data_IF_142900336573
#
_entry.id   IF_142900336573
#
_cell.length_a   1.000
_cell.length_b   1.000
_cell.length_c   1.000
_cell.angle_alpha   90.00
_cell.angle_beta   90.00
_cell.angle_gamma   90.00
#
_symmetry.space_group_name_H-M   'P 1'
#
loop_
_entity.id
_entity.type
_entity.pdbx_description
1 polymer ?
#
# COMPACT_ATOMS: atom_id res chain seq x y z
N UNK A 1 36.26 -10.91 39.14
CA UNK A 1 36.85 -9.81 38.23
C UNK A 1 35.22 -9.53 37.52
N UNK A 2 34.39 -8.91 37.86
CA UNK A 2 33.08 -8.41 37.15
C UNK A 2 33.27 -8.35 35.69
N UNK A 3 32.98 -8.61 34.61
CA UNK A 3 32.80 -8.11 33.46
C UNK A 3 32.26 -8.56 32.02
N UNK A 4 32.82 -8.44 31.28
CA UNK A 4 32.25 -9.31 29.66
C UNK A 4 32.72 -9.86 28.79
N UNK A 5 32.38 -11.56 29.02
CA UNK A 5 32.66 -12.56 28.43
C UNK A 5 32.10 -12.66 26.92
N UNK A 6 33.18 -12.47 25.64
CA UNK A 6 32.38 -12.40 24.60
C UNK A 6 33.17 -13.38 23.74
N UNK A 7 32.08 -13.69 22.65
CA UNK A 7 32.30 -14.26 21.33
C UNK A 7 33.07 -12.88 19.84
N UNK A 8 34.19 -13.55 19.53
CA UNK A 8 34.02 -12.13 18.28
C UNK A 8 34.53 -13.18 17.05
N UNK A 9 34.19 -12.91 16.03
CA UNK A 9 34.82 -13.33 14.79
C UNK A 9 35.08 -12.38 13.85
N UNK A 10 35.95 -12.89 13.10
CA UNK A 10 36.70 -11.86 11.71
C UNK A 10 36.47 -12.32 10.66
N UNK A 11 36.01 -11.39 9.82
CA UNK A 11 35.71 -12.13 8.26
C UNK A 11 36.90 -12.40 7.24
N UNK A 12 38.50 -11.76 7.91
CA UNK A 12 39.38 -12.43 7.26
C UNK A 12 39.95 -13.95 7.98
N UNK A 13 39.28 -14.47 8.50
CA UNK A 13 39.21 -15.84 9.52
C UNK A 13 37.74 -16.73 9.43
N UNK A 14 37.21 -16.91 8.34
CA UNK A 14 35.89 -17.38 8.95
C UNK A 14 36.30 -18.95 9.48
N UNK A 15 35.42 -19.34 10.21
CA UNK A 15 35.15 -20.48 10.97
C UNK A 15 36.68 -20.44 11.81
N UNK A 16 36.98 -19.51 12.05
CA UNK A 16 37.72 -19.35 13.48
C UNK A 16 37.04 -18.20 14.53
N UNK A 17 37.14 -18.20 15.44
CA UNK A 17 36.59 -17.09 16.76
C UNK A 17 36.99 -17.13 18.03
N UNK A 18 37.05 -15.96 18.28
CA UNK A 18 37.92 -15.63 19.52
C UNK A 18 37.03 -15.35 20.79
N UNK A 19 37.16 -16.26 21.68
CA UNK A 19 36.77 -16.16 22.96
C UNK A 19 37.39 -15.53 24.06
N UNK A 20 37.34 -14.45 24.61
CA UNK A 20 37.68 -13.66 25.88
C UNK A 20 36.81 -13.08 26.64
N UNK A 21 37.42 -12.24 27.45
CA UNK A 21 36.59 -11.19 28.41
C UNK A 21 37.46 -9.98 28.32
N UNK A 22 36.23 -8.67 28.77
CA UNK A 22 36.80 -7.91 29.48
C UNK A 22 36.40 -6.66 30.23
N UNK A 23 36.86 -6.04 30.96
CA UNK A 23 36.35 -5.47 31.79
C UNK A 23 35.22 -4.03 31.36
N UNK A 24 35.79 -3.46 30.02
CA UNK A 24 35.16 -2.62 29.59
C UNK A 24 33.96 -3.13 28.50
N UNK A 25 33.40 -2.44 27.69
CA UNK A 25 32.48 -2.82 26.47
C UNK A 25 33.00 -3.70 25.96
N UNK A 26 32.21 -4.84 25.02
CA UNK A 26 33.37 -5.97 23.74
C UNK A 26 33.48 -5.35 23.01
N UNK A 27 32.22 -4.21 22.49
CA UNK A 27 32.43 -3.33 21.71
C UNK A 27 33.72 -2.43 21.24
N UNK A 28 34.00 -1.97 22.73
CA UNK A 28 35.71 -1.34 22.72
C UNK A 28 36.63 -2.03 22.47
N UNK A 29 36.71 -3.33 23.48
CA UNK A 29 37.72 -4.45 22.74
C UNK A 29 37.56 -4.81 21.51
N UNK A 30 36.95 -5.04 20.78
CA UNK A 30 36.73 -4.95 19.34
C UNK A 30 37.69 -4.07 18.58
N UNK A 31 37.25 -2.72 19.10
CA UNK A 31 38.01 -1.74 18.13
C UNK A 31 39.28 -1.76 18.70
N UNK A 32 39.69 -2.05 19.89
CA UNK A 32 41.30 -1.89 20.20
C UNK A 32 41.64 -3.13 19.53
N UNK A 33 40.67 -4.34 19.07
CA UNK A 33 41.79 -5.27 19.03
C UNK A 33 42.32 -5.19 17.15
N UNK A 34 41.37 -3.88 16.32
CA UNK A 34 42.07 -3.39 15.48
C UNK A 34 43.04 -3.09 14.71
N UNK A 35 44.07 -3.66 14.59
CA UNK A 35 45.65 -3.50 14.05
C UNK A 35 45.55 -3.13 12.69
N UNK A 36 46.62 -2.60 12.63
CA UNK A 36 47.74 -2.95 10.99
C UNK A 36 47.49 -4.05 10.47
N UNK A 37 47.56 -5.03 11.06
CA UNK A 37 47.87 -6.40 10.95
C UNK A 37 46.80 -7.03 10.70
N UNK A 38 45.31 -6.86 10.62
CA UNK A 38 44.15 -7.37 10.21
C UNK A 38 43.06 -6.66 9.35
N UNK A 39 42.75 -6.95 8.53
CA UNK A 39 41.92 -5.93 7.29
C UNK A 39 41.03 -5.62 7.60
N UNK A 40 40.02 -6.81 8.42
CA UNK A 40 38.73 -6.56 8.93
C UNK A 40 38.62 -6.07 10.62
N UNK A 41 37.63 -5.39 10.65
CA UNK A 41 37.18 -5.00 12.80
C UNK A 41 36.67 -5.94 12.76
N UNK A 42 37.80 -7.20 14.18
CA UNK A 42 36.92 -7.89 15.24
C UNK A 42 35.04 -7.51 14.80
N UNK A 43 34.16 -8.43 14.77
CA UNK A 43 33.16 -8.32 14.86
C UNK A 43 32.40 -9.02 16.30
N UNK A 44 32.14 -8.57 17.17
CA UNK A 44 30.77 -9.31 17.71
C UNK A 44 29.88 -10.03 17.60
N UNK A 45 30.11 -11.77 18.31
CA UNK A 45 28.86 -12.28 17.86
C UNK A 45 28.04 -12.65 18.73
N UNK A 46 28.69 -12.37 20.10
CA UNK A 46 27.82 -12.53 21.40
C UNK A 46 28.50 -11.96 22.70
N UNK A 47 27.71 -11.84 23.82
CA UNK A 47 28.90 -11.44 25.24
C UNK A 47 27.58 -11.27 25.93
N UNK A 48 28.03 -11.34 27.36
CA UNK A 48 27.24 -11.72 28.30
C UNK A 48 28.49 -10.84 29.86
N UNK A 49 27.35 -10.38 30.10
CA UNK A 49 28.11 -9.45 31.57
C UNK A 49 27.95 -10.77 32.91
N UNK A 50 29.15 -11.22 33.21
CA UNK A 50 29.25 -12.39 34.65
C UNK A 50 30.18 -11.71 35.53
N UNK A 51 29.91 -11.68 36.88
CA UNK A 51 30.66 -11.74 37.93
C UNK A 51 31.68 -11.80 37.90
N UNK A 52 31.92 -12.84 37.34
CA UNK A 52 33.47 -13.51 37.61
C UNK A 52 34.02 -14.07 35.76
N UNK A 53 34.34 -12.99 34.97
CA UNK A 53 34.26 -13.38 33.77
C UNK A 53 35.71 -13.60 33.55
N UNK A 54 36.37 -14.18 34.56
CA UNK A 54 37.94 -14.19 34.16
C UNK A 54 37.58 -16.23 34.09
N UNK A 55 36.84 -16.12 35.48
CA UNK A 55 36.43 -17.45 35.54
C UNK A 55 35.77 -18.73 34.71
N UNK A 56 34.38 -17.10 34.59
CA UNK A 56 33.88 -17.99 33.34
C UNK A 56 34.44 -18.21 31.91
N UNK A 57 35.62 -17.26 31.16
CA UNK A 57 36.52 -17.33 30.23
C UNK A 57 37.33 -18.56 30.39
N UNK A 58 37.66 -19.17 30.97
CA UNK A 58 38.98 -20.23 31.70
C UNK A 58 37.73 -21.83 31.28
N UNK A 59 36.94 -21.55 32.20
CA UNK A 59 35.81 -22.22 31.81
C UNK A 59 35.50 -22.76 30.38
N UNK A 60 34.97 -21.71 29.76
CA UNK A 60 35.00 -21.78 28.21
C UNK A 60 35.61 -21.88 27.56
N UNK A 61 37.14 -21.87 28.03
CA UNK A 61 38.04 -22.70 27.01
C UNK A 61 38.71 -23.51 27.35
N UNK A 62 38.11 -24.32 28.82
CA UNK A 62 38.40 -25.86 28.48
C UNK A 62 37.64 -26.48 28.27
N UNK A 63 36.17 -25.95 27.67
CA UNK A 63 34.80 -26.34 26.91
C UNK A 63 35.24 -26.42 25.74
N UNK A 64 35.86 -25.63 25.25
CA UNK A 64 36.77 -25.43 23.43
C UNK A 64 37.79 -26.10 23.43
N UNK A 65 38.37 -26.68 24.44
CA UNK A 65 39.91 -27.00 24.38
C UNK A 65 40.28 -28.12 22.97
N UNK A 66 38.93 -28.99 22.39
CA UNK A 66 39.11 -29.53 21.33
C UNK A 66 39.06 -28.72 20.12
N UNK A 67 38.91 -27.58 19.94
CA UNK A 67 38.76 -26.97 19.10
C UNK A 67 39.93 -25.67 19.16
N UNK A 68 40.84 -25.61 20.44
CA UNK A 68 41.38 -24.56 20.27
C UNK A 68 42.77 -24.86 19.19
N UNK A 69 42.96 -23.41 18.41
CA UNK A 69 44.04 -23.13 17.54
C UNK A 69 45.31 -22.65 18.33
N UNK A 70 44.71 -21.08 18.57
CA UNK A 70 45.59 -20.57 19.62
C UNK A 70 45.35 -20.16 20.90
N UNK A 71 46.09 -19.59 21.51
CA UNK A 71 45.56 -19.27 23.04
C UNK A 71 44.10 -19.31 23.60
N UNK A 72 43.62 -18.14 22.61
CA UNK A 72 42.17 -17.61 23.11
C UNK A 72 41.41 -17.95 21.35
N UNK A 73 42.07 -18.31 20.81
CA UNK A 73 41.31 -18.71 19.41
C UNK A 73 40.90 -20.35 19.03
N UNK A 74 39.63 -20.28 18.17
CA UNK A 74 39.20 -21.82 18.26
C UNK A 74 38.57 -21.67 16.96
N UNK A 75 38.64 -22.82 16.48
CA UNK A 75 38.16 -23.32 15.17
C UNK A 75 36.76 -24.09 15.33
N UNK A 76 35.83 -23.29 15.12
CA UNK A 76 34.61 -23.86 15.58
C UNK A 76 33.81 -22.62 15.18
N UNK A 77 32.04 -22.66 14.88
CA UNK A 77 31.41 -22.09 14.55
C UNK A 77 30.74 -21.05 15.52
N UNK A 78 30.32 -20.21 15.09
CA UNK A 78 29.70 -18.75 16.55
C UNK A 78 28.91 -19.71 17.24
N UNK A 79 28.13 -20.07 16.93
CA UNK A 79 27.20 -21.14 17.46
C UNK A 79 27.92 -22.04 18.93
N UNK A 80 28.58 -22.54 18.31
CA UNK A 80 29.46 -23.64 19.08
C UNK A 80 29.88 -22.44 20.13
N UNK A 81 30.71 -21.46 19.97
CA UNK A 81 31.77 -20.94 20.83
C UNK A 81 30.49 -20.03 21.95
N UNK A 82 29.48 -19.91 21.42
CA UNK A 82 28.28 -19.29 22.15
C UNK A 82 28.01 -20.09 23.40
N UNK A 83 27.45 -21.30 22.37
CA UNK A 83 26.48 -22.56 24.10
C UNK A 83 27.58 -23.15 24.65
N UNK A 84 28.84 -22.67 24.52
CA UNK A 84 30.11 -23.51 25.24
C UNK A 84 30.15 -21.81 26.34
N UNK A 85 30.35 -20.63 25.79
CA UNK A 85 30.70 -19.43 27.07
C UNK A 85 29.15 -19.38 28.06
N UNK A 86 27.65 -19.89 27.34
CA UNK A 86 26.24 -19.88 28.16
C UNK A 86 26.39 -20.57 29.17
N UNK A 87 26.98 -22.34 28.26
CA UNK A 87 27.32 -23.21 29.59
C UNK A 87 27.98 -23.14 30.75
N UNK A 88 28.96 -22.07 30.89
CA UNK A 88 30.28 -21.19 31.63
C UNK A 88 29.60 -20.48 32.46
N UNK A 89 28.84 -19.83 32.07
CA UNK A 89 28.13 -18.59 32.73
C UNK A 89 27.18 -18.86 33.87
N UNK A 90 26.71 -19.84 33.38
CA UNK A 90 25.29 -20.53 34.07
C UNK A 90 24.32 -19.41 34.29
N UNK A 91 23.65 -19.59 35.22
CA UNK A 91 21.99 -18.58 35.09
C UNK A 91 22.51 -17.20 35.84
N UNK A 92 23.86 -16.94 36.15
CA UNK A 92 24.30 -15.55 36.57
C UNK A 92 24.88 -14.62 35.47
N UNK A 93 23.97 -14.57 34.71
CA UNK A 93 23.87 -13.56 33.13
C UNK A 93 23.45 -12.18 33.51
N UNK A 94 23.75 -10.95 32.96
CA UNK A 94 23.10 -10.15 32.86
C UNK A 94 23.63 -9.51 31.24
N UNK A 95 22.97 -8.01 30.59
CA UNK A 95 23.10 -7.62 29.09
C UNK A 95 23.66 -8.71 28.25
N UNK A 96 23.08 -10.12 28.27
CA UNK A 96 23.09 -10.71 27.02
C UNK A 96 22.85 -9.87 25.57
N UNK A 97 23.71 -10.38 24.96
CA UNK A 97 24.26 -9.95 23.27
C UNK A 97 24.18 -10.72 22.08
N UNK A 98 23.50 -11.33 21.32
CA UNK A 98 23.42 -12.48 20.53
C UNK A 98 23.41 -11.76 19.25
N UNK A 99 24.07 -11.75 17.63
CA UNK A 99 23.91 -11.43 17.32
C UNK A 99 23.38 -12.01 15.80
N UNK A 100 23.58 -13.53 15.68
CA UNK A 100 23.13 -14.60 15.58
C UNK A 100 21.28 -14.18 15.54
N UNK A 101 20.93 -13.77 17.09
CA UNK A 101 19.40 -13.77 17.96
C UNK A 101 18.93 -12.72 17.07
N UNK A 102 19.52 -11.25 17.15
CA UNK A 102 19.23 -9.96 16.31
C UNK A 102 19.35 -9.89 14.54
N UNK A 103 19.70 -11.20 14.17
CA UNK A 103 19.54 -11.89 12.96
C UNK A 103 18.11 -12.15 12.32
N UNK A 104 17.90 -13.38 13.16
CA UNK A 104 17.18 -14.14 12.91
C UNK A 104 15.38 -13.29 13.42
N UNK A 105 15.71 -12.87 14.30
CA UNK A 105 14.51 -11.26 14.51
C UNK A 105 13.98 -10.60 13.38
N UNK A 106 15.16 -10.05 13.28
CA UNK A 106 15.14 -8.97 11.69
C UNK A 106 14.55 -10.14 10.67
N UNK A 107 14.96 -10.94 10.21
CA UNK A 107 14.80 -11.76 8.95
C UNK A 107 13.33 -12.24 9.45
N UNK A 108 12.42 -12.83 10.71
CA UNK A 108 11.27 -12.45 10.80
C UNK A 108 10.33 -11.56 10.69
N UNK A 109 10.78 -10.48 11.18
CA UNK A 109 10.36 -9.16 10.56
C UNK A 109 9.95 -8.64 9.67
N UNK A 110 11.60 -8.98 8.55
CA UNK A 110 11.07 -8.44 7.42
C UNK A 110 10.56 -9.45 6.26
N UNK A 111 10.09 -10.83 7.02
CA UNK A 111 9.56 -11.59 6.54
C UNK A 111 7.87 -11.31 6.73
N UNK A 112 7.76 -10.99 7.96
CA UNK A 112 6.12 -10.31 8.18
C UNK A 112 5.68 -9.31 7.45
N UNK A 113 6.86 -8.16 7.38
CA UNK A 113 6.91 -6.84 6.58
C UNK A 113 6.15 -7.57 5.00
N UNK A 114 6.84 -8.45 4.49
CA UNK A 114 6.72 -8.73 3.22
C UNK A 114 5.41 -9.24 2.90
N UNK A 115 5.14 -10.12 3.96
CA UNK A 115 3.72 -10.68 3.67
C UNK A 115 2.13 -9.43 3.85
N UNK A 116 2.93 -8.87 4.82
CA UNK A 116 1.61 -8.46 4.94
C UNK A 116 1.60 -6.91 3.59
N UNK A 117 2.55 -6.75 3.13
CA UNK A 117 2.96 -5.96 1.76
C UNK A 117 1.93 -6.57 0.99
N UNK A 118 2.12 -8.04 0.88
CA UNK A 118 1.18 -8.57 -0.36
C UNK A 118 0.36 -8.90 -0.19
N UNK A 119 -0.29 -9.03 0.78
CA UNK A 119 -1.56 -9.03 1.26
C UNK A 119 -2.65 -7.22 0.88
N UNK A 120 -1.74 -6.33 1.59
CA UNK A 120 -2.38 -5.22 0.74
C UNK A 120 -2.62 -4.86 -0.12
N UNK A 121 -1.34 -5.42 -1.76
CA UNK A 121 -1.37 -5.48 -2.31
C UNK A 121 -2.61 -6.34 -3.30
N UNK A 122 -2.69 -7.32 -2.70
CA UNK A 122 -3.46 -8.44 -3.08
C UNK A 122 -5.18 -7.87 -2.81
N UNK A 123 -4.91 -7.41 -1.62
CA UNK A 123 -6.35 -6.34 -1.20
C UNK A 123 -7.29 -5.23 -2.08
N UNK A 124 -5.93 -4.41 -2.50
CA UNK A 124 -5.90 -3.09 -3.50
C UNK A 124 -6.57 -3.98 -5.05
N UNK A 125 -5.68 -4.61 -5.83
CA UNK A 125 -6.16 -5.29 -6.82
C UNK A 125 -7.60 -6.01 -6.80
N UNK A 126 -7.63 -6.52 -5.53
CA UNK A 126 -9.42 -6.90 -5.39
C UNK A 126 -10.59 -6.17 -5.51
N UNK A 127 -10.08 -4.60 -4.42
CA UNK A 127 -10.58 -3.90 -4.86
C UNK A 127 -11.10 -2.87 -5.94
N UNK A 128 -10.09 -2.88 -6.82
CA UNK A 128 -9.92 -2.07 -7.96
C UNK A 128 -10.97 -3.41 -8.76
N UNK A 129 -10.39 -4.29 -9.05
CA UNK A 129 -11.38 -5.13 -9.74
C UNK A 129 -12.64 -5.20 -9.22
N UNK A 130 -13.54 -5.18 -8.20
CA UNK A 130 -14.55 -4.98 -7.03
C UNK A 130 -15.17 -4.12 -8.01
N UNK A 131 -14.34 -2.61 -8.30
CA UNK A 131 -14.90 -1.44 -8.47
C UNK A 131 -14.71 -1.47 -10.10
N UNK A 132 -14.13 -2.04 -10.68
CA UNK A 132 -14.38 -1.64 -12.40
C UNK A 132 -15.16 -2.54 -12.76
N UNK A 133 -15.46 -4.01 -12.12
CA UNK A 133 -16.71 -4.86 -11.89
C UNK A 133 -18.16 -4.42 -11.59
N UNK A 134 -17.88 -3.33 -10.90
CA UNK A 134 -19.05 -2.45 -10.37
C UNK A 134 -19.63 -1.68 -11.77
N UNK A 135 -18.63 -0.74 -12.37
CA UNK A 135 -18.85 -0.07 -13.17
C UNK A 135 -19.65 -0.44 -14.72
N UNK A 136 -18.96 -1.93 -14.87
CA UNK A 136 -19.19 -2.38 -15.85
C UNK A 136 -20.76 -3.28 -16.26
N UNK A 137 -21.53 -3.34 -14.60
CA UNK A 137 -22.29 -3.53 -14.22
C UNK A 137 -23.54 -2.58 -14.84
N UNK A 138 -22.86 -1.38 -14.10
CA UNK A 138 -23.86 -0.07 -13.86
C UNK A 138 -23.83 0.40 -15.71
N UNK A 139 -22.87 0.01 -16.08
CA UNK A 139 -23.36 0.40 -17.89
C UNK A 139 -23.84 -0.26 -18.35
N UNK A 140 -23.76 -1.38 -18.04
CA UNK A 140 -24.73 -2.87 -18.58
C UNK A 140 -26.31 -2.56 -18.55
N UNK A 141 -26.88 -2.35 -17.27
CA UNK A 141 -28.23 -1.70 -16.94
C UNK A 141 -28.31 -0.25 -17.46
N UNK A 142 -27.31 0.54 -17.41
CA UNK A 142 -27.53 2.07 -17.59
C UNK A 142 -28.91 2.42 -18.57
N UNK A 143 -28.76 1.87 -20.09
CA UNK A 143 -29.46 2.06 -20.86
C UNK A 143 -31.29 1.61 -20.53
N UNK A 144 -31.08 0.49 -20.32
CA UNK A 144 -32.75 -0.44 -19.93
C UNK A 144 -33.05 0.41 -18.90
N UNK A 145 -32.53 0.91 -17.63
CA UNK A 145 -33.66 1.79 -16.78
C UNK A 145 -34.12 3.05 -16.93
N UNK A 146 -32.57 3.99 -18.68
CA UNK A 146 -33.57 5.63 -18.57
C UNK A 146 -33.87 5.36 -19.73
N UNK A 147 -34.41 3.99 -20.71
CA UNK A 147 -35.24 4.02 -21.82
C UNK A 147 -36.92 3.84 -21.05
N UNK A 148 -36.99 2.51 -19.73
CA UNK A 148 -38.03 2.62 -18.70
C UNK A 148 -38.73 3.78 -17.87
N UNK A 149 -37.38 4.91 -17.84
CA UNK A 149 -37.67 5.67 -16.48
C UNK A 149 -38.40 6.96 -17.40
N UNK A 150 -37.87 7.53 -18.65
CA UNK A 150 -37.92 8.55 -19.03
C UNK A 150 -39.49 8.65 -19.55
N UNK A 151 -40.39 9.87 -19.37
CA UNK A 151 -41.42 9.99 -20.22
C UNK A 151 -41.03 11.05 -21.48
N UNK A 152 -42.20 11.50 -22.54
CA UNK A 152 -41.59 12.42 -23.29
C UNK A 152 -40.90 13.78 -23.10
N UNK A 153 -40.46 14.40 -23.86
CA UNK A 153 -39.24 15.27 -23.22
C UNK A 153 -40.38 16.92 -22.84
N UNK A 154 -39.64 18.07 -22.40
CA UNK A 154 -40.37 18.82 -21.71
C UNK A 154 -40.99 19.32 -23.10
N UNK A 155 -40.73 20.12 -24.08
CA UNK A 155 -41.32 20.25 -25.05
C UNK A 155 -42.70 18.99 -25.70
N UNK A 156 -42.47 18.17 -25.66
CA UNK A 156 -43.90 17.00 -25.54
C UNK A 156 -45.47 17.94 -24.78
N UNK A 157 -44.75 17.89 -23.47
CA UNK A 157 -45.34 18.09 -22.45
C UNK A 157 -45.93 19.83 -22.26
N UNK A 158 -44.94 20.31 -22.90
CA UNK A 158 -44.99 22.40 -23.32
C UNK A 158 -46.00 22.33 -24.42
N UNK A 159 -45.95 22.04 -25.42
CA UNK A 159 -46.89 21.60 -26.91
C UNK A 159 -48.04 21.41 -26.11
N UNK A 160 -48.46 20.04 -25.44
CA UNK A 160 -49.62 19.75 -25.22
C UNK A 160 -50.28 21.08 -24.14
N UNK A 161 -49.59 21.65 -23.15
CA UNK A 161 -49.86 22.40 -22.00
C UNK A 161 -50.34 23.86 -22.71
N UNK A 162 -49.70 24.27 -23.96
CA UNK A 162 -49.69 25.65 -24.39
C UNK A 162 -51.25 25.60 -25.82
N UNK A 163 -51.67 24.15 -25.99
CA UNK A 163 -52.56 24.22 -27.10
C UNK A 163 -53.47 24.10 -25.69
N UNK A 164 -53.83 23.77 -24.76
CA UNK A 164 -54.59 23.58 -24.30
C UNK A 164 -55.14 25.27 -23.20
N UNK A 165 -54.08 25.78 -22.94
CA UNK A 165 -54.39 27.22 -22.36
C UNK A 165 -54.28 27.94 -23.33
N UNK A 166 -54.27 28.15 -25.10
CA UNK A 166 -54.46 28.45 -25.86
C UNK A 166 -55.95 28.71 -26.35
N UNK A 167 -56.80 27.21 -26.06
CA UNK A 167 -57.66 27.16 -26.48
C UNK A 167 -58.67 27.83 -24.87
N UNK A 168 -58.04 27.90 -24.03
CA UNK A 168 -58.64 28.29 -22.30
C UNK A 168 -59.07 30.00 -22.92
N UNK A 169 -57.64 30.67 -23.49
CA UNK A 169 -57.80 32.18 -23.09
C UNK A 169 -59.03 32.50 -24.81
N UNK A 170 -58.85 31.75 -26.16
CA UNK A 170 -59.71 31.77 -26.84
C UNK A 170 -61.22 31.67 -27.02
N UNK A 171 -61.28 31.20 -25.85
CA UNK A 171 -62.88 30.84 -25.11
C UNK A 171 -63.32 31.97 -24.00
N UNK A 172 -62.47 31.96 -22.95
CA UNK A 172 -62.50 32.84 -21.93
C UNK A 172 -62.26 34.17 -22.09
N UNK A 173 -62.16 34.75 -22.78
CA UNK A 173 -60.95 36.55 -23.17
C UNK A 173 -61.60 36.87 -24.32
N UNK A 174 -61.88 38.02 -24.42
CA UNK A 174 -61.70 39.14 -25.76
C UNK A 174 -60.33 39.86 -26.24
N UNK A 175 -59.03 38.63 -25.77
CA UNK A 175 -58.05 38.95 -25.92
C UNK A 175 -57.59 38.99 -27.58
N UNK A 176 -56.28 39.69 -28.47
CA UNK A 176 -56.18 39.56 -29.78
C UNK A 176 -55.60 38.19 -30.26
N UNK A 177 -55.80 37.48 -31.08
CA UNK A 177 -55.10 36.32 -31.26
C UNK A 177 -53.92 36.41 -31.56
N UNK A 178 -53.24 37.38 -31.72
CA UNK A 178 -51.62 37.37 -30.63
C UNK A 178 -51.34 37.45 -29.34
N UNK A 179 -52.45 37.75 -28.56
CA UNK A 179 -52.27 38.01 -27.22
C UNK A 179 -52.83 36.36 -26.58
N UNK A 180 -53.93 35.69 -27.33
CA UNK A 180 -54.13 34.08 -27.19
C UNK A 180 -52.82 33.07 -27.03
N UNK A 181 -52.45 33.66 -28.35
CA UNK A 181 -50.63 32.67 -28.74
C UNK A 181 -49.64 32.80 -27.68
N UNK A 182 -49.38 34.21 -27.17
CA UNK A 182 -48.47 34.62 -26.58
C UNK A 182 -48.69 34.45 -24.91
N UNK A 183 -49.77 34.77 -24.76
CA UNK A 183 -50.81 34.08 -23.10
C UNK A 183 -50.57 32.67 -23.22
N UNK A 184 -50.48 32.22 -24.23
CA UNK A 184 -50.53 30.62 -24.22
C UNK A 184 -49.05 30.07 -24.02
N UNK A 185 -48.33 30.51 -24.76
CA UNK A 185 -47.14 29.83 -24.67
C UNK A 185 -46.36 30.12 -22.97
N UNK A 186 -46.24 31.51 -22.55
CA UNK A 186 -46.40 31.73 -20.58
C UNK A 186 -46.75 31.01 -19.72
N UNK A 187 -48.07 31.05 -20.19
CA UNK A 187 -49.03 29.72 -18.86
C UNK A 187 -48.53 28.57 -18.39
N UNK A 188 -48.14 28.18 -20.08
CA UNK A 188 -48.08 26.65 -20.09
C UNK A 188 -46.57 25.90 -19.82
N UNK A 189 -45.92 26.85 -19.50
CA UNK A 189 -44.79 26.91 -19.49
C UNK A 189 -44.14 25.54 -17.40
N UNK A 190 -45.24 26.28 -16.66
CA UNK A 190 -45.27 25.90 -14.89
C UNK A 190 -45.99 24.59 -15.22
N UNK A 191 -47.01 24.47 -15.67
CA UNK A 191 -47.29 23.21 -15.66
C UNK A 191 -47.12 21.97 -16.94
N UNK A 192 -46.20 22.37 -17.97
CA UNK A 192 -45.11 21.63 -18.40
C UNK A 192 -44.53 20.57 -17.64
N UNK A 193 -43.66 21.44 -16.58
CA UNK A 193 -42.78 21.28 -15.56
C UNK A 193 -43.31 20.09 -15.06
N UNK A 194 -44.30 20.52 -14.33
CA UNK A 194 -45.19 19.55 -13.45
C UNK A 194 -45.52 18.50 -14.06
N UNK A 195 -46.39 18.37 -15.17
CA UNK A 195 -47.19 17.17 -15.78
C UNK A 195 -45.78 16.43 -15.73
N UNK A 196 -44.74 16.66 -16.43
CA UNK A 196 -43.72 16.17 -16.92
C UNK A 196 -42.74 14.87 -15.47
N UNK A 197 -42.71 16.41 -14.63
CA UNK A 197 -42.21 15.46 -13.13
C UNK A 197 -43.30 14.50 -12.58
N UNK A 198 -44.24 14.34 -12.84
CA UNK A 198 -45.38 13.32 -12.47
C UNK A 198 -45.61 12.25 -13.19
N UNK A 199 -45.33 12.43 -14.63
CA UNK A 199 -45.04 11.72 -15.37
C UNK A 199 -43.89 10.60 -15.59
N UNK A 200 -42.56 11.23 -15.50
CA UNK A 200 -41.55 10.78 -15.01
C UNK A 200 -41.69 9.62 -13.51
N UNK A 201 -42.51 9.95 -12.89
CA UNK A 201 -42.24 9.81 -11.13
C UNK A 201 -43.51 8.42 -11.35
N UNK A 202 -44.50 8.59 -12.45
CA UNK A 202 -44.90 7.49 -12.17
C UNK A 202 -44.34 6.35 -12.80
N UNK A 203 -43.50 6.48 -14.33
CA UNK A 203 -42.81 5.83 -14.80
C UNK A 203 -41.57 4.87 -13.92
N UNK A 204 -40.93 5.89 -13.47
CA UNK A 204 -40.37 4.89 -11.79
C UNK A 204 -40.98 3.95 -10.92
N UNK A 205 -42.14 4.53 -10.80
CA UNK A 205 -43.42 3.73 -10.18
C UNK A 205 -43.98 2.14 -10.83
N UNK A 206 -43.57 2.06 -12.23
CA UNK A 206 -44.20 1.03 -12.63
C UNK A 206 -43.10 0.18 -12.70
N UNK A 207 -43.76 -1.36 -12.59
CA UNK A 207 -43.15 -2.50 -12.23
C UNK A 207 -42.17 -3.15 -13.02
N UNK A 208 -42.02 -2.45 -14.58
CA UNK A 208 -40.64 -2.78 -15.24
C UNK A 208 -39.50 -2.12 -15.02
N UNK A 209 -39.71 -0.69 -14.43
CA UNK A 209 -38.83 0.24 -13.98
C UNK A 209 -38.16 -0.66 -12.77
N UNK A 210 -38.64 -1.12 -11.56
CA UNK A 210 -38.13 -1.22 -10.25
C UNK A 210 -37.85 -3.05 -10.60
N UNK A 211 -38.77 -3.60 -11.58
CA UNK A 211 -37.83 -4.66 -12.09
C UNK A 211 -36.47 -5.11 -12.41
N UNK A 212 -36.43 -3.85 -13.33
CA UNK A 212 -34.80 -3.37 -13.75
C UNK A 212 -33.64 -2.76 -12.79
N UNK A 213 -34.68 -2.39 -11.71
CA UNK A 213 -33.22 -1.64 -10.83
C UNK A 213 -32.92 -2.96 -10.10
N UNK A 214 -34.17 -3.67 -9.49
CA UNK A 214 -33.81 -5.04 -8.79
C UNK A 214 -32.81 -5.56 -9.03
N UNK A 215 -32.99 -6.26 -10.75
CA UNK A 215 -31.70 -6.76 -11.51
C UNK A 215 -30.11 -6.22 -11.62
N UNK A 216 -30.41 -5.25 -11.79
CA UNK A 216 -28.89 -4.55 -11.53
C UNK A 216 -28.65 -4.50 -10.19
N UNK A 217 -29.29 -4.47 -8.82
CA UNK A 217 -29.25 -4.47 -7.59
C UNK A 217 -28.65 -5.86 -7.21
N UNK A 218 -29.29 -7.02 -7.75
CA UNK A 218 -28.65 -8.42 -7.80
C UNK A 218 -27.58 -8.65 -8.27
N UNK A 219 -27.56 -8.10 -9.55
CA UNK A 219 -25.47 -8.03 -10.02
C UNK A 219 -24.94 -7.86 -9.46
N UNK A 220 -24.96 -6.37 -8.54
CA UNK A 220 -23.92 -5.57 -8.04
C UNK A 220 -23.67 -6.21 -6.64
N UNK A 221 -24.97 -6.90 -5.98
CA UNK A 221 -24.65 -7.89 -4.92
C UNK A 221 -24.48 -9.22 -5.28
N UNK A 222 -24.09 -9.71 -6.01
CA UNK A 222 -23.76 -11.05 -6.41
C UNK A 222 -21.74 -10.38 -6.72
N UNK A 223 -21.39 -9.42 -7.18
CA UNK A 223 -20.03 -9.18 -6.65
C UNK A 223 -19.15 -9.14 -5.59
N UNK A 224 -20.22 -8.33 -4.85
CA UNK A 224 -19.62 -8.91 -3.12
C UNK A 224 -19.80 -10.26 -2.49
N UNK A 225 -20.40 -10.90 -3.26
CA UNK A 225 -20.64 -12.52 -2.29
C UNK A 225 -19.82 -13.30 -3.37
N UNK A 226 -19.05 -12.91 -4.37
CA UNK A 226 -17.87 -13.57 -5.16
C UNK A 226 -16.68 -13.69 -4.60
N UNK A 227 -16.21 -14.58 -4.19
CA UNK A 227 -15.19 -15.17 -3.92
C UNK A 227 -13.76 -14.38 -4.38
N UNK A 228 -12.55 -14.45 -3.75
CA UNK A 228 -11.51 -13.96 -4.95
C UNK A 228 -10.86 -15.42 -5.93
N UNK A 229 -10.52 -14.89 -6.45
CA UNK A 229 -10.28 -15.93 -7.82
C UNK A 229 -9.23 -16.67 -6.68
N UNK A 230 -9.14 -18.23 -6.51
CA UNK A 230 -8.02 -18.62 -6.01
C UNK A 230 -6.85 -18.48 -6.84
N UNK A 231 -6.28 -17.70 -5.68
CA UNK A 231 -4.37 -17.71 -6.11
C UNK A 231 -3.94 -18.94 -6.30
N UNK A 232 -3.66 -20.01 -7.88
CA UNK A 232 -2.86 -20.93 -7.79
C UNK A 232 -1.51 -20.32 -7.34
N UNK A 233 -1.49 -21.01 -6.21
CA UNK A 233 0.39 -21.31 -5.60
C UNK A 233 1.71 -20.84 -6.71
N UNK A 234 1.92 -19.83 -6.77
CA UNK A 234 3.55 -19.40 -7.20
C UNK A 234 4.35 -20.65 -6.78
N UNK A 235 5.08 -21.72 -7.68
CA UNK A 235 5.67 -22.31 -7.18
C UNK A 235 6.82 -21.48 -6.17
N UNK A 236 7.05 -22.19 -4.77
CA UNK A 236 8.02 -21.47 -4.21
C UNK A 236 9.40 -21.75 -4.47
N UNK A 237 9.99 -20.49 -4.53
CA UNK A 237 11.39 -20.95 -5.44
C UNK A 237 12.19 -21.10 -4.30
N UNK A 238 12.39 -22.25 -3.86
CA UNK A 238 13.43 -23.07 -3.08
C UNK A 238 14.96 -22.68 -3.51
N UNK A 239 15.44 -22.29 -2.52
CA UNK A 239 17.13 -21.43 -2.58
C UNK A 239 18.13 -22.18 -3.30
N UNK A 240 18.76 -21.44 -3.35
CA UNK A 240 20.34 -21.58 -4.75
C UNK A 240 20.98 -23.12 -3.88
N UNK A 241 21.23 -24.12 -4.81
CA UNK A 241 21.93 -25.07 -5.25
C UNK A 241 23.58 -24.66 -5.86
N UNK A 242 24.56 -23.96 -6.20
CA UNK A 242 25.56 -23.81 -6.74
C UNK A 242 26.34 -24.71 -6.19
N UNK A 243 27.53 -25.43 -6.64
CA UNK A 243 28.15 -24.89 -8.07
C UNK A 243 28.96 -26.27 -9.00
N UNK A 244 28.92 -25.40 -10.10
CA UNK A 244 29.84 -25.70 -10.97
C UNK A 244 29.80 -26.09 -12.74
N UNK A 245 30.28 -25.29 -13.31
CA UNK A 245 30.99 -25.40 -14.96
C UNK A 245 30.52 -24.48 -15.33
N UNK A 246 32.36 -23.78 -15.81
CA UNK A 246 32.78 -22.68 -16.55
C UNK A 246 31.79 -23.36 -18.16
N UNK A 247 31.90 -22.55 -18.95
CA UNK A 247 31.84 -21.86 -20.24
C UNK A 247 31.43 -20.70 -20.99
N UNK A 248 32.17 -20.02 -21.76
CA UNK A 248 31.76 -18.64 -22.31
C UNK A 248 31.64 -18.81 -23.69
N UNK A 249 30.40 -17.87 -24.44
CA UNK A 249 30.42 -17.56 -25.25
C UNK A 249 29.35 -16.30 -25.75
N UNK A 250 29.76 -14.94 -26.09
CA UNK A 250 29.47 -14.13 -27.30
C UNK A 250 28.26 -13.81 -27.57
N UNK A 251 28.22 -11.98 -27.06
CA UNK A 251 26.72 -11.82 -28.11
C UNK A 251 27.29 -11.75 -29.61
N UNK A 252 26.02 -11.31 -30.15
CA UNK A 252 26.33 -10.34 -31.37
C UNK A 252 25.01 -9.21 -31.22
N UNK A 253 25.32 -8.12 -31.67
CA UNK A 253 24.49 -6.83 -31.84
C UNK A 253 23.71 -6.99 -33.14
N UNK A 254 22.01 -6.80 -33.46
CA UNK A 254 22.38 -5.68 -34.36
C UNK A 254 20.81 -6.11 -34.39
N UNK A 255 19.88 -4.89 -34.84
CA UNK A 255 18.18 -4.90 -35.83
C UNK A 255 17.08 -4.29 -34.81
N UNK A 256 17.14 -2.47 -35.20
CA UNK A 256 16.36 -2.33 -35.70
C UNK A 256 15.26 -1.83 -35.62
N UNK A 257 14.54 -1.24 -35.17
CA UNK A 257 13.38 -0.44 -35.27
C UNK A 257 11.79 -1.00 -35.92
N UNK A 258 10.46 -1.00 -35.16
CA UNK A 258 9.74 -0.88 -35.70
C UNK A 258 8.46 -0.15 -34.16
N UNK A 259 8.30 0.79 -34.50
CA UNK A 259 7.58 1.88 -33.81
C UNK A 259 5.90 1.31 -34.23
N UNK A 260 5.27 0.50 -33.42
CA UNK A 260 3.59 0.40 -33.88
C UNK A 260 3.11 1.29 -32.90
N UNK A 261 2.80 2.46 -33.98
CA UNK A 261 1.37 3.56 -33.85
C UNK A 261 -0.15 2.31 -33.52
N UNK A 262 -0.08 2.48 -32.73
CA UNK A 262 -2.01 2.05 -32.12
C UNK A 262 -2.53 3.28 -32.97
N UNK A 263 -3.34 3.09 -33.58
CA UNK A 263 -5.20 4.20 -33.80
C UNK A 263 -5.34 4.53 -32.59
N UNK A 264 -5.24 6.02 -32.11
CA UNK A 264 -6.15 6.66 -31.03
C UNK A 264 -7.66 6.78 -31.08
N UNK A 265 -8.21 5.59 -30.38
CA UNK A 265 -9.28 5.57 -30.60
C UNK A 265 -9.97 6.90 -29.57
N UNK A 266 -11.13 7.81 -30.11
CA UNK A 266 -11.49 9.03 -29.55
C UNK A 266 -12.25 8.64 -28.42
N UNK A 267 -11.93 9.52 -26.94
CA UNK A 267 -12.23 9.71 -25.90
C UNK A 267 -14.04 9.77 -25.78
N UNK A 268 -14.86 8.16 -25.79
CA UNK A 268 -15.52 8.43 -25.31
C UNK A 268 -16.17 9.30 -24.58
N UNK A 269 -17.11 10.76 -24.81
CA UNK A 269 -17.55 11.60 -23.83
C UNK A 269 -18.42 11.33 -23.04
N UNK A 270 -17.95 10.77 -21.73
CA UNK A 270 -18.97 10.92 -20.30
C UNK A 270 -19.58 12.31 -20.24
N UNK A 271 -20.62 12.14 -20.49
CA UNK A 271 -21.74 13.34 -20.03
C UNK A 271 -21.66 12.62 -18.31
N UNK A 272 -21.45 13.74 -17.95
CA UNK A 272 -21.84 14.14 -16.41
C UNK A 272 -23.03 14.16 -16.62
N UNK A 273 -23.64 12.86 -15.56
CA UNK A 273 -25.15 13.64 -14.79
C UNK A 273 -24.95 13.82 -13.27
N UNK A 274 -25.21 14.94 -13.08
CA UNK A 274 -25.16 15.35 -11.59
C UNK A 274 -25.54 14.61 -10.47
N UNK A 275 -24.20 13.59 -9.99
CA UNK A 275 -24.55 13.68 -8.19
C UNK A 275 -23.55 14.49 -7.50
N UNK A 276 -24.23 15.54 -6.54
CA UNK A 276 -23.25 16.17 -5.65
C UNK A 276 -23.09 14.77 -4.82
N UNK A 277 -21.88 14.37 -4.33
CA UNK A 277 -21.24 13.79 -3.21
C UNK A 277 -20.86 14.92 -2.82
N UNK A 278 -21.51 15.14 -1.41
CA UNK A 278 -21.01 16.39 -0.46
C UNK A 278 -20.02 15.37 0.02
N UNK A 279 -18.68 16.13 -0.43
CA UNK A 279 -17.69 16.34 0.54
C UNK A 279 -17.48 16.85 2.16
N UNK A 280 -17.19 15.60 3.25
CA UNK A 280 -16.48 16.36 4.18
C UNK A 280 -16.10 17.19 4.05
N UNK A 281 -16.34 18.80 4.49
CA UNK A 281 -15.10 20.04 4.43
C UNK A 281 -14.65 19.73 6.00
N UNK A 282 -13.46 18.82 6.06
CA UNK A 282 -12.58 19.04 6.99
C UNK A 282 -11.37 19.95 5.53
N UNK A 283 -11.13 20.90 6.38
CA UNK A 283 -9.93 21.99 6.15
C UNK A 283 -7.87 20.99 5.79
N UNK A 284 -8.33 20.53 5.01
CA UNK A 284 -7.14 19.98 4.39
C UNK A 284 -5.72 20.82 4.60
N UNK A 285 -4.89 20.83 5.64
CA UNK A 285 -4.31 22.24 5.61
C UNK A 285 -3.17 22.40 4.19
N UNK A 286 -2.65 22.79 3.15
CA UNK A 286 -2.14 22.75 2.10
C UNK A 286 -0.67 22.37 2.95
N UNK A 287 -0.23 22.10 2.32
CA UNK A 287 1.31 21.34 2.60
C UNK A 287 1.75 22.82 2.22
N UNK A 288 2.46 23.73 3.04
CA UNK A 288 3.69 24.55 2.40
C UNK A 288 4.56 24.17 1.39
N UNK A 289 5.11 24.55 0.40
CA UNK A 289 6.25 24.18 -0.24
C UNK A 289 7.40 24.32 0.87
N UNK A 290 8.68 23.79 0.44
CA UNK A 290 9.82 23.77 1.68
C UNK A 290 10.53 25.11 1.56
N UNK A 291 10.27 26.31 0.60
CA UNK A 291 10.77 27.48 0.29
C UNK A 291 9.51 28.29 1.37
N UNK A 292 8.29 27.79 1.08
CA UNK A 292 7.48 28.57 2.03
C UNK A 292 7.61 28.28 3.34
N UNK A 293 7.90 27.54 3.53
CA UNK A 293 8.14 26.80 5.08
C UNK A 293 9.99 27.72 5.54
N UNK A 294 10.51 27.90 4.99
CA UNK A 294 12.17 28.29 4.72
C UNK A 294 11.96 29.98 5.44
N UNK A 295 10.52 30.72 3.97
CA UNK A 295 10.56 32.52 4.33
C UNK A 295 9.39 32.14 5.68
N UNK A 296 9.35 31.03 6.38
CA UNK A 296 7.99 31.47 7.36
C UNK A 296 9.25 31.71 8.60
N UNK A 297 10.57 30.54 8.63
CA UNK A 297 10.98 30.33 9.66
C UNK A 297 11.64 31.86 9.58
N UNK A 298 11.93 32.15 8.61
CA UNK A 298 12.97 33.34 8.80
C UNK A 298 12.39 34.55 9.25
N UNK A 299 11.22 34.69 8.87
CA UNK A 299 10.50 35.92 9.25
C UNK A 299 9.83 35.57 11.09
N UNK A 300 9.79 34.70 11.43
CA UNK A 300 9.74 34.33 12.68
C UNK A 300 10.84 34.37 13.77
N UNK A 301 12.27 34.30 12.73
CA UNK A 301 13.30 34.46 13.55
C UNK A 301 13.51 36.14 13.65
N UNK A 302 12.92 36.89 12.71
CA UNK A 302 13.16 38.34 12.71
C UNK A 302 11.87 39.10 13.68
N UNK A 303 11.18 38.15 13.92
CA UNK A 303 10.04 39.11 15.19
C UNK A 303 10.53 38.41 16.75
N UNK A 304 11.43 37.58 16.91
CA UNK A 304 11.69 37.31 18.50
C UNK A 304 12.45 38.56 18.90
N UNK A 305 11.83 39.42 20.01
CA UNK A 305 12.56 40.22 20.76
C UNK A 305 13.23 39.47 21.67
N UNK A 306 13.70 38.25 21.77
CA UNK A 306 14.09 37.44 23.17
C UNK A 306 15.21 36.72 22.33
N UNK A 307 16.18 37.29 21.47
CA UNK A 307 17.24 37.04 21.09
C UNK A 307 18.84 37.77 21.47
#
# INVERSE_FOLDING_TARGET
MEGYVYVMSNQAMPGLVKVGFTTGTPDERAAQLKSTGVPHRPTVEFYVQVPDARAVEREAHLRLRQHKEAKEWFRCSREVAIAAVKRSAGVVQKNEFSRPAQEKLREAELSAYRDKAEAQRQAKVEEERKAALRVEVENKHYRTIQQLGDAPGYLAFWAGTSAVACVGLAIGTHLSDAGIVLGGIVLAALPAVILKEWADGRKRKAKPYLDAVARRQADLDAIDRTPPPRSTPKPSASAPSSPGGVSAAVAPKAGASVRATAPAAPPARLIHGDYTVDQPTMPIAQDKSPEQRARERAARKANDPSG
#
